data_IF_056976576393
#
_entry.id   IF_056976576393
#
_cell.length_a   1.000
_cell.length_b   1.000
_cell.length_c   1.000
_cell.angle_alpha   90.00
_cell.angle_beta   90.00
_cell.angle_gamma   90.00
#
_symmetry.space_group_name_H-M   'P 1'
#
loop_
_entity.id
_entity.type
_entity.pdbx_description
1 polymer ?
#
# COMPACT_ATOMS: atom_id res chain seq x y z
N UNK A 1 -24.00 -2.86 15.57
CA UNK A 1 -23.85 -3.53 13.67
C UNK A 1 -23.32 -4.47 13.28
N UNK A 2 -23.20 -5.46 12.65
CA UNK A 2 -22.84 -6.96 12.12
C UNK A 2 -21.16 -6.15 11.47
N UNK A 3 -20.40 -6.78 11.95
CA UNK A 3 -19.05 -6.36 11.31
C UNK A 3 -18.53 -7.57 10.58
N UNK A 4 -18.42 -7.69 8.78
CA UNK A 4 -18.10 -8.69 8.21
C UNK A 4 -16.40 -9.01 7.82
N UNK A 5 -16.08 -10.20 7.98
CA UNK A 5 -14.17 -10.12 7.71
C UNK A 5 -14.29 -11.46 6.63
N UNK A 6 -14.71 -11.61 5.47
CA UNK A 6 -14.50 -12.54 4.40
C UNK A 6 -12.90 -13.03 3.94
N UNK A 7 -12.56 -13.91 3.66
CA UNK A 7 -10.88 -13.98 2.97
C UNK A 7 -10.61 -13.41 2.05
N UNK A 8 -9.44 -12.91 2.01
CA UNK A 8 -9.21 -12.57 0.96
C UNK A 8 -9.19 -13.50 0.02
N UNK A 9 -9.75 -13.43 -1.84
CA UNK A 9 -9.37 -14.10 -2.51
C UNK A 9 -8.82 -13.34 -3.72
N UNK A 10 -8.01 -12.93 -3.67
CA UNK A 10 -6.97 -11.97 -4.68
C UNK A 10 -5.92 -12.83 -4.51
N UNK A 11 -5.25 -13.37 -6.00
CA UNK A 11 -3.75 -13.79 -6.17
C UNK A 11 -2.70 -13.52 -5.50
N UNK A 12 -1.72 -14.11 -4.10
CA UNK A 12 -1.07 -13.94 -3.28
C UNK A 12 -1.52 -12.98 -2.68
N UNK A 13 -2.85 -13.04 -2.05
CA UNK A 13 -3.39 -11.93 -0.51
C UNK A 13 -3.70 -12.74 0.36
N UNK A 14 -3.18 -12.86 1.55
CA UNK A 14 -2.86 -13.68 2.62
C UNK A 14 -3.08 -12.41 4.07
N UNK A 15 -2.99 -11.17 3.95
CA UNK A 15 -3.61 -10.70 4.79
C UNK A 15 -4.61 -10.25 5.05
N UNK A 16 -5.68 -9.97 6.39
CA UNK A 16 -6.77 -10.38 6.58
C UNK A 16 -7.01 -8.56 7.37
N UNK A 17 -8.36 -8.30 7.40
CA UNK A 17 -8.97 -6.82 7.60
C UNK A 17 -8.76 -6.65 9.14
N UNK A 18 -9.12 -7.85 10.00
CA UNK A 18 -8.95 -7.30 11.21
C UNK A 18 -8.49 -8.57 12.18
N UNK A 19 -7.69 -8.25 13.13
CA UNK A 19 -6.87 -9.48 13.89
C UNK A 19 -8.02 -9.77 14.98
N UNK A 20 -7.90 -10.57 15.87
CA UNK A 20 -8.67 -11.38 16.58
C UNK A 20 -8.41 -9.99 17.64
N UNK A 21 -7.92 -9.16 18.58
CA UNK A 21 -7.48 -8.16 19.19
C UNK A 21 -8.61 -7.27 18.37
N UNK A 22 -8.42 -7.21 17.76
CA UNK A 22 -9.44 -5.93 16.73
C UNK A 22 -10.75 -6.54 16.97
N UNK A 23 -11.44 -7.74 16.71
CA UNK A 23 -12.48 -8.19 16.84
C UNK A 23 -13.19 -8.39 18.64
N UNK A 24 -12.18 -8.58 19.54
CA UNK A 24 -12.61 -8.27 20.95
C UNK A 24 -12.61 -6.54 21.21
N UNK A 25 -12.36 -6.03 20.52
CA UNK A 25 -12.13 -4.17 20.72
C UNK A 25 -13.75 -4.19 19.76
N UNK A 26 -14.69 -4.66 18.44
CA UNK A 26 -15.35 -4.30 18.50
C UNK A 26 -16.74 -5.41 19.22
N UNK A 27 -16.52 -6.61 19.16
CA UNK A 27 -17.54 -6.91 20.46
C UNK A 27 -17.75 -6.41 21.76
N UNK A 28 -16.62 -5.82 22.21
CA UNK A 28 -16.64 -5.30 23.45
C UNK A 28 -16.98 -3.91 23.56
N UNK A 29 -17.53 -3.45 22.33
CA UNK A 29 -18.06 -2.11 22.06
C UNK A 29 -19.72 -2.31 21.79
N UNK A 30 -20.10 -3.75 21.84
CA UNK A 30 -21.18 -4.11 20.95
C UNK A 30 -21.55 -4.39 19.79
N UNK A 31 -20.70 -4.67 18.70
CA UNK A 31 -21.15 -4.59 17.66
C UNK A 31 -20.91 -6.62 18.10
N UNK A 32 -21.35 -6.99 16.52
CA UNK A 32 -21.02 -8.45 15.88
C UNK A 32 -20.18 -8.88 15.02
N UNK A 33 -19.15 -9.20 15.27
CA UNK A 33 -18.36 -9.49 14.08
C UNK A 33 -18.17 -11.22 13.80
N UNK A 34 -18.44 -10.94 12.59
CA UNK A 34 -18.65 -12.56 11.78
C UNK A 34 -17.14 -12.42 10.91
N UNK A 35 -16.29 -13.86 10.78
CA UNK A 35 -15.15 -14.22 10.17
C UNK A 35 -15.48 -15.09 9.44
N UNK A 36 -14.83 -15.48 7.92
CA UNK A 36 -14.84 -16.06 7.06
C UNK A 36 -13.78 -16.66 7.64
N UNK A 37 -14.13 -18.44 8.08
CA UNK A 37 -13.26 -19.52 8.02
C UNK A 37 -12.06 -19.25 7.40
N UNK A 38 -10.43 -19.63 7.78
CA UNK A 38 -9.89 -19.36 7.65
C UNK A 38 -8.78 -18.19 6.99
N UNK A 39 -10.16 -16.87 7.07
CA UNK A 39 -9.52 -15.74 6.78
C UNK A 39 -8.08 -15.52 7.46
N UNK A 40 -8.20 -15.70 8.20
CA UNK A 40 -6.77 -15.24 9.22
C UNK A 40 -5.46 -16.31 8.98
N UNK A 41 -5.84 -17.08 8.50
CA UNK A 41 -4.34 -18.10 8.50
C UNK A 41 -2.91 -18.07 8.07
N UNK A 42 -3.45 -16.91 6.84
CA UNK A 42 -2.42 -16.83 5.94
C UNK A 42 -1.73 -15.76 6.95
N UNK A 43 -2.19 -15.49 7.77
CA UNK A 43 -1.35 -14.00 8.82
C UNK A 43 -1.15 -14.35 10.21
N UNK A 44 -1.08 -16.28 10.24
CA UNK A 44 -1.08 -16.99 11.29
C UNK A 44 -2.38 -16.65 12.75
N UNK A 45 -3.23 -16.09 11.86
CA UNK A 45 -4.50 -16.51 13.02
C UNK A 45 -5.64 -17.43 12.67
N UNK A 46 -5.98 -18.30 13.86
CA UNK A 46 -6.95 -19.29 13.68
C UNK A 46 -8.24 -18.98 13.67
N UNK A 47 -9.49 -19.63 13.38
CA UNK A 47 -10.23 -19.76 13.98
C UNK A 47 -10.55 -19.53 15.06
N UNK A 48 -10.39 -20.46 15.87
CA UNK A 48 -9.96 -20.42 17.66
C UNK A 48 -9.69 -19.36 18.29
N UNK A 49 -8.62 -18.15 17.52
CA UNK A 49 -8.71 -16.87 18.32
C UNK A 49 -9.37 -15.67 18.03
N UNK A 50 -10.24 -16.24 16.83
CA UNK A 50 -11.55 -15.40 16.25
C UNK A 50 -12.60 -15.68 17.67
N UNK A 51 -13.25 -17.00 17.89
CA UNK A 51 -13.90 -17.31 18.46
C UNK A 51 -13.70 -16.87 19.72
N UNK A 52 -12.87 -16.79 20.53
CA UNK A 52 -11.99 -16.70 21.95
C UNK A 52 -11.94 -15.29 21.73
N UNK A 53 -12.11 -14.09 20.77
CA UNK A 53 -12.24 -13.20 20.98
C UNK A 53 -14.00 -12.29 21.11
N UNK A 54 -14.80 -13.40 21.15
CA UNK A 54 -15.85 -13.07 20.86
C UNK A 54 -16.67 -13.04 19.11
N UNK A 55 -15.79 -13.36 18.02
CA UNK A 55 -16.25 -13.27 16.71
C UNK A 55 -17.30 -14.81 16.30
N UNK A 56 -17.87 -14.77 15.90
CA UNK A 56 -18.64 -15.74 15.34
C UNK A 56 -17.80 -16.13 13.64
N UNK A 57 -17.45 -17.61 13.54
CA UNK A 57 -17.08 -17.70 12.09
C UNK A 57 -17.94 -18.30 11.29
N UNK A 58 -18.23 -17.97 10.28
CA UNK A 58 -18.78 -18.71 9.49
C UNK A 58 -18.19 -19.22 8.10
N UNK A 59 -18.78 -19.96 7.32
CA UNK A 59 -18.15 -21.08 6.36
C UNK A 59 -18.18 -20.57 5.33
N UNK A 60 -18.53 -19.95 4.75
CA UNK A 60 -18.52 -18.93 3.40
C UNK A 60 -18.14 -17.11 3.22
N UNK A 61 -17.94 -16.91 2.39
CA UNK A 61 -17.84 -15.33 2.01
C UNK A 61 -19.56 -14.76 2.00
N UNK A 62 -20.26 -15.83 1.19
CA UNK A 62 -21.52 -15.54 0.68
C UNK A 62 -22.37 -14.98 2.42
N UNK A 63 -21.89 -16.10 3.11
CA UNK A 63 -22.59 -16.09 4.52
C UNK A 63 -22.08 -14.67 5.18
N UNK A 64 -20.97 -14.18 5.14
CA UNK A 64 -20.44 -13.04 5.53
C UNK A 64 -20.98 -11.75 4.67
N UNK A 65 -20.91 -11.69 3.64
CA UNK A 65 -21.43 -10.59 2.71
C UNK A 65 -23.44 -11.02 2.85
N UNK A 66 -23.66 -11.56 3.07
CA UNK A 66 -24.63 -11.75 3.60
C UNK A 66 -25.74 -11.17 4.57
N UNK A 67 -24.83 -11.54 5.39
CA UNK A 67 -25.56 -10.76 7.29
C UNK A 67 -24.66 -9.76 7.40
N UNK A 68 -23.56 -9.31 7.32
CA UNK A 68 -22.56 -7.90 7.42
C UNK A 68 -23.14 -6.61 6.93
N UNK A 69 -23.51 -5.28 7.79
CA UNK A 69 -24.02 -4.32 7.72
C UNK A 69 -22.64 -3.68 7.20
N UNK A 70 -21.43 -3.70 7.51
CA UNK A 70 -20.23 -3.81 7.19
C UNK A 70 -19.06 -4.71 6.95
N UNK A 71 -18.66 -4.42 5.73
CA UNK A 71 -17.67 -5.49 5.11
C UNK A 71 -16.15 -4.79 5.21
N UNK A 72 -15.05 -5.60 5.45
CA UNK A 72 -13.81 -5.08 6.38
C UNK A 72 -13.00 -5.95 5.07
N UNK A 73 -12.42 -5.46 4.29
CA UNK A 73 -11.13 -6.08 3.21
C UNK A 73 -10.36 -5.56 3.67
N UNK A 74 -8.98 -6.06 3.01
CA UNK A 74 -7.48 -5.65 2.59
C UNK A 74 -7.34 -4.89 1.49
N UNK A 75 -8.01 -5.80 0.20
CA UNK A 75 -8.00 -5.47 -1.23
C UNK A 75 -9.57 -5.57 -1.62
N UNK A 76 -9.40 -4.23 -2.89
CA UNK A 76 -10.97 -4.39 -3.89
C UNK A 76 -11.35 -5.58 -3.78
N UNK A 77 -12.80 -5.25 -3.72
CA UNK A 77 -13.86 -6.61 -3.66
C UNK A 77 -13.72 -6.91 -5.23
N UNK A 78 -13.18 -8.34 -5.18
CA UNK A 78 -12.85 -9.12 -6.37
C UNK A 78 -14.91 -9.14 -7.70
N UNK A 79 -14.89 -9.35 -8.71
CA UNK A 79 -16.15 -9.66 -9.66
C UNK A 79 -17.38 -10.41 -9.01
N UNK A 80 -16.53 -11.36 -8.16
CA UNK A 80 -17.85 -12.30 -7.69
C UNK A 80 -18.37 -11.72 -5.87
N UNK A 81 -17.40 -10.98 -5.74
CA UNK A 81 -17.55 -10.04 -4.12
C UNK A 81 -18.31 -8.93 -4.35
N UNK A 82 -18.07 -8.59 -5.50
CA UNK A 82 -19.31 -7.27 -5.51
C UNK A 82 -20.51 -7.75 -6.41
N UNK A 83 -20.60 -8.90 -6.80
CA UNK A 83 -22.07 -9.04 -7.14
C UNK A 83 -22.95 -9.76 -5.89
N UNK A 84 -22.40 -10.00 -4.33
CA UNK A 84 -22.47 -10.37 -3.54
C UNK A 84 -22.91 -8.96 -2.67
N UNK A 85 -22.29 -7.99 -3.02
CA UNK A 85 -22.69 -6.16 -2.16
C UNK A 85 -24.02 -6.10 -2.40
N UNK A 86 -24.44 -5.54 -1.61
CA UNK A 86 -26.05 -5.20 -1.28
C UNK A 86 -26.02 -3.11 -0.91
N UNK A 87 -27.23 -2.89 -1.52
CA UNK A 87 -27.72 -1.37 -1.26
C UNK A 87 -27.52 -1.14 -0.08
N UNK A 88 -27.12 0.08 0.16
CA UNK A 88 -26.75 0.32 1.75
C UNK A 88 -25.56 -0.29 2.21
N UNK A 89 -24.93 -1.35 2.12
CA UNK A 89 -23.76 -2.12 2.93
C UNK A 89 -22.31 -1.54 2.60
N UNK A 90 -21.80 -1.48 4.12
CA UNK A 90 -20.75 -0.26 4.07
C UNK A 90 -19.68 -1.74 3.54
N UNK A 91 -18.88 -0.93 2.69
CA UNK A 91 -17.18 -1.51 2.18
C UNK A 91 -16.33 -0.71 3.16
N UNK A 92 -15.64 -1.14 3.87
CA UNK A 92 -13.75 -0.14 4.30
C UNK A 92 -12.84 -1.13 3.81
N UNK A 93 -11.93 -0.32 2.89
CA UNK A 93 -10.86 -1.33 2.16
C UNK A 93 -10.22 -0.47 1.16
N UNK A 94 -8.91 -0.64 1.04
CA UNK A 94 -8.69 -0.40 -0.48
C UNK A 94 -8.66 -0.66 -1.32
N UNK A 95 -9.43 0.35 -2.36
CA UNK A 95 -10.20 0.58 -3.69
C UNK A 95 -9.45 0.09 -5.26
N UNK A 96 -8.35 1.34 -5.32
CA UNK A 96 -7.93 1.33 -6.01
C UNK A 96 -8.98 2.07 -7.00
N UNK A 97 -9.85 2.83 -6.91
CA UNK A 97 -10.68 2.72 -8.22
C UNK A 97 -10.68 3.62 -8.94
N UNK A 98 -9.63 4.63 -8.96
CA UNK A 98 -9.09 5.29 -10.47
C UNK A 98 -8.07 4.09 -11.37
N UNK A 99 -7.75 3.20 -10.89
CA UNK A 99 -7.24 2.55 -12.03
C UNK A 99 -8.16 1.24 -12.49
N UNK A 100 -9.30 0.86 -12.30
CA UNK A 100 -10.23 -0.08 -12.39
C UNK A 100 -12.06 0.38 -12.65
N UNK A 101 -11.75 0.81 -13.73
CA UNK A 101 -13.32 1.41 -14.27
C UNK A 101 -14.25 0.31 -14.03
N UNK A 102 -14.53 -0.76 -14.56
CA UNK A 102 -15.30 -2.07 -14.17
C UNK A 102 -15.81 -2.02 -13.31
N UNK A 103 -14.92 -2.43 -11.99
CA UNK A 103 -15.12 -2.29 -10.40
C UNK A 103 -15.87 -0.75 -9.97
N UNK A 104 -15.22 -0.05 -10.53
CA UNK A 104 -16.16 1.24 -10.28
C UNK A 104 -17.32 1.49 -10.51
N UNK A 105 -17.79 0.74 -11.41
CA UNK A 105 -19.01 0.99 -12.46
C UNK A 105 -19.93 -0.06 -11.51
N UNK A 106 -19.54 -1.20 -11.58
CA UNK A 106 -20.37 -2.44 -10.93
C UNK A 106 -20.77 -2.07 -9.33
N UNK A 107 -20.02 -1.53 -8.50
CA UNK A 107 -20.06 -1.05 -7.12
C UNK A 107 -21.22 0.42 -7.09
N UNK A 108 -20.93 1.01 -8.21
CA UNK A 108 -21.96 2.27 -8.13
C UNK A 108 -23.12 1.94 -8.46
N UNK A 109 -23.50 0.72 -9.44
CA UNK A 109 -24.80 -0.27 -9.93
C UNK A 109 -25.17 -0.93 -8.45
N UNK A 110 -24.15 -1.33 -7.46
CA UNK A 110 -24.56 -2.41 -6.42
C UNK A 110 -25.43 -1.33 -5.72
N UNK A 111 -24.68 0.11 -5.21
CA UNK A 111 -25.40 0.69 -4.92
C UNK A 111 -24.65 0.86 -2.71
N UNK A 112 -24.07 0.15 -2.86
CA UNK A 112 -22.93 0.17 -1.60
C UNK A 112 -22.36 1.61 -1.77
N UNK A 113 -22.01 2.19 -0.13
CA UNK A 113 -21.20 2.80 0.27
C UNK A 113 -19.83 2.87 0.70
N UNK A 114 -18.62 3.03 -0.02
CA UNK A 114 -17.60 2.53 -0.55
C UNK A 114 -16.33 3.36 0.54
N UNK A 115 -16.16 3.39 1.50
CA UNK A 115 -15.03 3.82 2.02
C UNK A 115 -13.84 3.18 1.93
N UNK A 116 -13.07 4.34 1.29
CA UNK A 116 -11.69 3.72 0.81
C UNK A 116 -10.53 4.36 1.86
N UNK A 117 -9.79 3.06 2.32
CA UNK A 117 -8.48 3.80 3.31
C UNK A 117 -7.75 4.24 2.76
N UNK A 118 -7.12 4.64 1.14
CA UNK A 118 -6.18 5.20 0.59
C UNK A 118 -6.46 6.54 0.32
N UNK A 119 -7.98 6.63 0.37
CA UNK A 119 -8.49 8.12 0.10
C UNK A 119 -8.48 9.42 1.56
N UNK A 120 -8.43 8.20 2.72
CA UNK A 120 -8.50 8.90 4.11
C UNK A 120 -7.59 10.11 4.61
N UNK A 121 -7.69 11.26 4.85
CA UNK A 121 -6.86 12.09 4.66
C UNK A 121 -6.85 13.18 6.23
N UNK A 122 -5.96 13.29 7.02
CA UNK A 122 -5.80 13.60 8.23
C UNK A 122 -4.74 14.40 8.18
N UNK A 123 -4.80 15.72 8.01
CA UNK A 123 -3.86 16.98 8.27
C UNK A 123 -2.87 16.98 6.67
N UNK A 124 -3.12 16.55 5.66
CA UNK A 124 -2.11 16.06 4.38
C UNK A 124 -1.70 14.95 4.53
N UNK A 125 -2.00 14.13 5.56
CA UNK A 125 -1.52 12.94 5.40
C UNK A 125 -2.29 11.79 5.08
N UNK A 126 -1.71 10.43 4.82
CA UNK A 126 -3.07 9.30 5.01
C UNK A 126 -2.51 8.00 5.63
N UNK A 127 -3.20 8.07 6.96
CA UNK A 127 -2.74 7.28 7.65
C UNK A 127 -2.74 6.32 7.55
N UNK A 128 -3.87 5.58 6.50
CA UNK A 128 -4.27 4.70 6.45
C UNK A 128 -3.54 3.53 5.31
N UNK A 129 -2.70 4.20 4.36
CA UNK A 129 -1.60 4.55 3.14
C UNK A 129 -0.53 3.64 4.05
N UNK A 130 0.23 4.88 5.09
CA UNK A 130 1.03 4.86 5.43
C UNK A 130 1.91 3.50 5.88
N UNK A 131 1.29 2.38 6.64
CA UNK A 131 2.05 0.98 7.00
C UNK A 131 2.11 0.61 5.76
N UNK A 132 1.12 0.20 4.84
CA UNK A 132 1.51 -0.48 3.57
C UNK A 132 3.12 0.47 3.22
N UNK A 133 2.75 1.37 2.87
CA UNK A 133 4.20 2.49 2.39
C UNK A 133 5.11 1.97 3.27
N UNK A 134 5.42 2.31 4.96
CA UNK A 134 6.55 1.62 5.54
C UNK A 134 7.26 0.02 5.02
N UNK A 135 6.29 -0.71 5.28
CA UNK A 135 6.61 -2.24 4.81
C UNK A 135 7.14 -2.37 3.19
N UNK A 136 6.83 -1.59 1.83
CA UNK A 136 7.10 -1.73 0.77
C UNK A 136 8.38 -1.34 0.90
N UNK A 137 8.76 0.28 1.91
CA UNK A 137 9.92 0.89 1.70
C UNK A 137 10.96 -0.40 2.14
N UNK A 138 10.88 -0.50 3.41
CA UNK A 138 11.90 -1.81 3.90
C UNK A 138 11.82 -2.81 3.25
N UNK A 139 10.66 -3.68 2.88
CA UNK A 139 11.17 -4.79 1.75
C UNK A 139 12.06 -4.24 0.30
N UNK A 140 12.14 -3.02 0.31
CA UNK A 140 12.37 -2.37 -0.72
C UNK A 140 14.31 -3.00 -1.22
N UNK A 141 14.31 -3.02 0.45
CA UNK A 141 16.02 -2.93 0.27
C UNK A 141 16.68 -4.40 0.53
N UNK A 142 15.13 -5.44 1.03
CA UNK A 142 15.14 -6.60 1.61
C UNK A 142 15.69 -7.43 0.46
N UNK A 143 14.43 -7.44 -0.48
CA UNK A 143 14.33 -7.90 -1.67
C UNK A 143 15.57 -7.35 -2.62
N UNK A 144 16.12 -6.31 -2.77
CA UNK A 144 17.37 -5.39 -3.24
C UNK A 144 18.74 -5.80 -2.90
N UNK A 145 18.78 -6.20 -1.22
CA UNK A 145 20.41 -6.48 -1.26
C UNK A 145 20.05 -8.55 -1.67
N UNK A 146 18.78 -9.01 -1.71
CA UNK A 146 18.83 -10.19 -2.55
C UNK A 146 19.14 -10.28 -3.53
N UNK A 147 18.70 -9.63 -4.54
CA UNK A 147 18.72 -9.45 -5.87
C UNK A 147 19.93 -9.37 -6.42
N UNK A 148 21.13 -8.27 -5.29
CA UNK A 148 22.65 -7.95 -5.70
C UNK A 148 23.25 -9.57 -5.31
N UNK A 149 22.43 -10.77 -5.16
CA UNK A 149 23.52 -11.64 -5.04
C UNK A 149 23.76 -12.49 -6.42
N UNK A 150 25.15 -12.69 -6.70
CA UNK A 150 25.20 -13.07 -8.26
C UNK A 150 24.37 -14.12 -8.58
N UNK A 151 24.01 -15.65 -7.74
CA UNK A 151 22.81 -16.65 -8.30
C UNK A 151 21.35 -16.06 -8.70
N UNK A 152 21.21 -14.77 -8.18
CA UNK A 152 19.60 -13.87 -8.52
C UNK A 152 20.40 -12.58 -9.79
N UNK A 153 21.54 -12.70 -10.48
CA UNK A 153 21.71 -11.91 -11.49
C UNK A 153 22.46 -10.67 -10.86
N UNK A 154 22.28 -10.46 -9.36
CA UNK A 154 23.02 -9.24 -9.38
C UNK A 154 24.89 -9.00 -9.34
N UNK A 155 25.48 -8.08 -9.29
CA UNK A 155 26.35 -7.97 -9.26
C UNK A 155 27.52 -8.55 -8.37
N UNK A 156 26.93 -9.37 -6.85
CA UNK A 156 27.86 -10.19 -5.74
C UNK A 156 28.29 -8.99 -5.32
N UNK A 157 27.46 -8.07 -4.58
CA UNK A 157 27.74 -6.94 -3.74
C UNK A 157 27.29 -6.95 -2.69
N UNK A 158 27.59 -7.27 -1.38
CA UNK A 158 27.24 -6.98 0.04
C UNK A 158 26.77 -5.52 0.48
N UNK A 159 25.61 -5.29 1.19
CA UNK A 159 24.97 -3.84 1.32
C UNK A 159 25.89 -3.71 2.21
N UNK A 160 26.37 -3.91 3.35
CA UNK A 160 27.54 -3.72 4.09
C UNK A 160 28.67 -3.52 4.19
N UNK A 161 29.11 -4.18 3.19
CA UNK A 161 30.75 -4.57 3.06
C UNK A 161 31.15 -5.44 4.06
N UNK A 162 32.53 -5.23 4.17
CA UNK A 162 33.41 -5.86 5.41
C UNK A 162 34.60 -5.79 6.06
N UNK A 163 35.04 -5.72 6.85
CA UNK A 163 36.00 -5.08 6.87
C UNK A 163 37.55 -4.88 6.07
N UNK A 164 38.00 -3.88 5.34
CA UNK A 164 38.79 -3.96 3.90
C UNK A 164 37.97 -3.93 2.44
N UNK A 165 36.69 -4.01 3.22
CA UNK A 165 35.72 -3.76 1.60
C UNK A 165 34.60 -2.67 1.73
N UNK A 166 34.39 -1.43 1.11
CA UNK A 166 33.65 -0.26 1.33
C UNK A 166 32.39 -0.93 1.51
N UNK A 167 31.12 -0.50 1.98
CA UNK A 167 29.92 -0.60 1.89
C UNK A 167 29.41 -0.29 0.00
N UNK A 168 28.16 -1.16 -0.19
CA UNK A 168 27.40 -0.78 -1.36
C UNK A 168 26.54 0.72 -1.26
N UNK A 169 26.66 1.33 -2.70
CA UNK A 169 26.11 2.64 -2.80
C UNK A 169 24.65 2.41 -3.08
N UNK A 170 23.62 2.83 -2.37
CA UNK A 170 22.31 2.68 -1.97
C UNK A 170 21.55 4.48 -2.58
N UNK A 171 20.83 4.09 -3.68
CA UNK A 171 20.39 5.39 -4.27
C UNK A 171 18.99 5.71 -4.11
N UNK A 172 18.08 6.67 -3.23
CA UNK A 172 16.48 6.53 -2.66
C UNK A 172 16.04 7.54 -3.50
N UNK A 173 15.23 7.81 -4.77
CA UNK A 173 14.72 8.40 -5.27
C UNK A 173 13.11 9.01 -4.52
N UNK A 174 13.05 9.88 -4.28
CA UNK A 174 11.79 10.48 -3.62
C UNK A 174 12.14 10.18 -1.48
N UNK A 175 12.17 11.09 -0.71
CA UNK A 175 12.38 11.48 0.98
C UNK A 175 11.02 11.07 1.21
N UNK A 176 9.89 10.44 1.35
CA UNK A 176 8.70 10.14 1.18
C UNK A 176 8.45 9.07 2.24
N UNK A 177 7.71 8.51 2.70
CA UNK A 177 7.50 7.19 3.63
C UNK A 177 8.06 6.31 3.10
N UNK A 178 7.90 5.45 1.93
CA UNK A 178 8.97 4.84 1.11
C UNK A 178 10.06 5.18 1.34
N UNK A 179 10.80 6.46 0.47
CA UNK A 179 12.28 5.93 0.50
C UNK A 179 12.50 6.23 1.81
N UNK A 180 12.16 7.16 2.64
CA UNK A 180 12.45 6.98 4.19
C UNK A 180 12.70 5.64 5.26
N UNK A 181 11.79 4.77 5.01
CA UNK A 181 12.02 3.45 4.99
C UNK A 181 13.36 2.70 4.58
N UNK A 182 13.37 3.00 3.50
CA UNK A 182 14.40 2.20 2.56
C UNK A 182 15.54 2.70 2.85
N UNK A 183 15.73 3.82 3.08
CA UNK A 183 16.84 4.80 3.41
C UNK A 183 17.27 4.37 4.99
N UNK A 184 16.10 4.04 5.98
CA UNK A 184 16.64 3.50 7.10
C UNK A 184 17.13 2.23 7.09
N UNK A 185 16.82 1.24 6.41
CA UNK A 185 16.82 0.07 6.56
C UNK A 185 18.08 -0.04 5.92
N UNK A 186 18.17 0.44 4.35
CA UNK A 186 20.00 -0.02 4.04
C UNK A 186 20.99 0.44 4.78
N UNK A 187 20.58 2.26 5.69
CA UNK A 187 21.74 2.42 6.52
C UNK A 187 21.53 2.00 7.72
N UNK A 188 20.82 0.94 8.40
CA UNK A 188 20.72 -0.22 9.11
C UNK A 188 20.99 -1.38 9.20
N UNK A 189 21.77 -1.87 7.49
CA UNK A 189 22.42 -2.52 6.72
C UNK A 189 24.04 -2.34 6.62
N UNK A 190 24.17 -1.20 6.85
CA UNK A 190 25.50 -0.77 6.97
C UNK A 190 25.62 -0.09 5.31
N UNK A 191 25.12 0.26 4.80
CA UNK A 191 25.43 0.89 2.84
C UNK A 191 25.38 2.63 3.64
N UNK A 192 26.14 2.78 2.22
CA UNK A 192 26.14 4.05 1.96
C UNK A 192 24.91 5.26 1.39
N UNK A 193 24.07 5.67 1.83
CA UNK A 193 22.59 5.63 1.00
C UNK A 193 22.53 7.30 0.73
N UNK A 194 21.83 7.56 -0.26
CA UNK A 194 21.85 8.72 -0.76
C UNK A 194 20.22 9.19 -1.09
N UNK A 195 19.43 10.05 -0.13
CA UNK A 195 18.20 10.08 -0.71
C UNK A 195 17.79 11.48 -1.49
N UNK A 196 17.13 11.27 -2.73
CA UNK A 196 17.16 12.66 -3.21
C UNK A 196 15.38 12.81 -3.50
N UNK A 197 14.94 14.19 -3.44
CA UNK A 197 13.79 14.67 -2.73
C UNK A 197 14.40 16.40 -3.69
N UNK A 198 12.42 16.48 -3.71
CA UNK A 198 12.32 18.01 -4.03
C UNK A 198 12.56 19.28 -3.04
N UNK A 199 11.76 18.77 -2.04
CA UNK A 199 11.40 19.72 -0.68
C UNK A 199 12.44 19.82 -0.29
N UNK A 200 13.67 21.08 0.55
CA UNK A 200 14.36 21.27 1.08
C UNK A 200 13.77 21.23 2.43
N UNK A 201 12.36 21.67 2.79
CA UNK A 201 11.88 21.19 4.33
C UNK A 201 12.10 19.21 4.48
N UNK A 202 11.58 18.54 3.70
CA UNK A 202 11.83 17.40 3.99
C UNK A 202 12.76 16.59 4.05
N UNK A 203 14.57 17.45 3.24
CA UNK A 203 15.60 16.73 3.15
C UNK A 203 16.20 17.41 4.65
N UNK A 204 15.49 18.46 5.32
CA UNK A 204 15.89 19.04 6.19
C UNK A 204 15.40 18.19 7.77
N UNK A 205 14.32 17.95 7.84
CA UNK A 205 14.12 16.50 8.58
C UNK A 205 14.27 15.40 8.33
N UNK A 206 15.04 15.15 7.04
CA UNK A 206 15.50 14.11 7.06
C UNK A 206 17.10 13.82 7.47
N UNK A 207 17.90 14.96 7.15
CA UNK A 207 18.92 14.94 7.92
C UNK A 207 18.92 15.10 9.51
N UNK A 208 17.98 15.58 10.16
CA UNK A 208 17.98 15.20 11.58
C UNK A 208 17.55 13.81 12.22
N UNK A 209 16.94 13.00 11.24
CA UNK A 209 16.47 12.01 11.57
C UNK A 209 17.14 10.81 11.18
N UNK A 210 18.01 10.90 10.48
CA UNK A 210 18.49 9.41 9.51
C UNK A 210 19.86 9.60 10.28
N UNK A 211 20.48 8.11 10.02
CA UNK A 211 21.91 7.41 10.42
C UNK A 211 22.63 8.59 9.61
N UNK A 212 24.21 8.77 9.97
CA UNK A 212 25.24 8.99 9.75
C UNK A 212 25.31 9.08 8.66
N UNK A 213 25.49 7.71 8.07
CA UNK A 213 25.69 7.03 6.25
C UNK A 213 24.42 7.39 5.72
N UNK A 214 23.65 8.54 6.06
CA UNK A 214 22.49 9.34 4.69
C UNK A 214 23.05 10.17 4.35
N UNK A 215 23.17 10.83 3.62
CA UNK A 215 23.27 12.04 2.84
C UNK A 215 21.92 12.13 1.80
N UNK A 216 21.09 13.53 2.00
CA UNK A 216 20.27 14.23 1.41
C UNK A 216 21.23 15.12 0.14
N UNK A 217 20.39 15.17 -1.60
CA UNK A 217 20.34 15.81 -2.50
C UNK A 217 19.29 16.00 -2.94
N UNK A 218 19.56 17.23 -3.65
CA UNK A 218 18.23 18.03 -4.40
C UNK A 218 18.08 17.35 -5.47
N UNK A 219 16.95 16.81 -5.64
CA UNK A 219 16.68 16.10 -6.97
C UNK A 219 16.34 16.45 -8.13
N UNK A 220 17.46 16.72 -8.78
CA UNK A 220 17.83 17.15 -10.09
C UNK A 220 18.16 15.97 -11.60
N UNK A 221 17.77 16.38 -12.85
CA UNK A 221 18.10 15.13 -13.74
C UNK A 221 19.58 14.75 -13.67
N UNK A 222 20.49 15.93 -13.61
CA UNK A 222 21.84 15.95 -13.49
C UNK A 222 22.87 15.27 -12.02
N UNK A 223 21.76 15.48 -11.08
CA UNK A 223 22.55 14.93 -9.87
C UNK A 223 21.97 13.20 -10.02
N UNK A 224 20.82 13.07 -10.57
CA UNK A 224 20.29 11.15 -10.75
C UNK A 224 21.29 10.98 -11.22
N UNK A 225 21.48 11.09 -12.66
CA UNK A 225 22.61 10.91 -13.46
C UNK A 225 24.64 10.55 -12.95
N UNK A 226 24.46 11.61 -12.14
CA UNK A 226 25.71 11.68 -11.65
C UNK A 226 26.26 10.50 -10.72
N UNK A 227 24.50 10.08 -9.94
CA UNK A 227 24.77 9.05 -8.66
C UNK A 227 25.13 7.78 -9.78
N UNK A 228 24.40 6.93 -10.81
CA UNK A 228 23.94 6.38 -11.39
C UNK A 228 25.31 5.03 -12.15
N UNK A 229 26.48 5.99 -12.14
CA UNK A 229 27.90 5.25 -12.27
C UNK A 229 28.26 3.94 -11.01
N UNK A 230 28.01 4.65 -9.81
CA UNK A 230 28.36 4.09 -8.94
C UNK A 230 27.49 3.72 -8.11
N UNK A 231 25.72 3.72 -8.14
CA UNK A 231 24.98 2.82 -7.61
C UNK A 231 25.12 1.66 -7.52
N UNK A 232 24.82 1.07 -6.82
CA UNK A 232 24.65 -1.18 -6.36
C UNK A 232 22.97 -1.20 -6.37
N UNK A 233 22.46 0.04 -5.51
CA UNK A 233 20.97 -0.50 -5.62
C UNK A 233 20.14 0.84 -5.64
N UNK A 234 19.26 0.93 -6.74
CA UNK A 234 18.26 1.57 -7.56
C UNK A 234 17.05 1.69 -6.25
N UNK A 235 16.48 2.44 -5.29
CA UNK A 235 15.02 2.60 -5.01
C UNK A 235 14.19 3.60 -5.38
N UNK A 236 13.54 2.99 -6.39
CA UNK A 236 12.17 3.98 -6.94
C UNK A 236 11.07 4.38 -5.90
N UNK A 237 10.57 5.70 -5.27
CA UNK A 237 9.71 6.02 -4.40
C UNK A 237 9.29 7.12 -4.35
N UNK A 238 8.96 7.53 -5.57
CA UNK A 238 8.38 8.85 -5.67
C UNK A 238 6.84 8.62 -6.26
N UNK A 239 6.09 9.01 -5.29
CA UNK A 239 4.45 8.78 -5.18
C UNK A 239 3.93 10.26 -5.50
N UNK A 240 2.94 10.48 -6.04
CA UNK A 240 2.45 11.63 -6.09
C UNK A 240 0.72 11.57 -6.34
N UNK A 241 0.60 11.50 -5.08
CA UNK A 241 -1.28 11.55 -5.18
C UNK A 241 -1.87 11.15 -6.11
N UNK A 242 -2.76 10.70 -6.51
CA UNK A 242 -3.85 10.72 -8.04
C UNK A 242 -3.00 10.84 -9.02
N UNK A 243 -1.86 10.99 -8.78
CA UNK A 243 -1.25 11.11 -10.69
C UNK A 243 -0.15 9.62 -10.47
N UNK A 244 0.29 10.28 -11.87
CA UNK A 244 0.96 9.07 -12.33
C UNK A 244 2.65 9.63 -12.22
N UNK A 245 3.66 8.38 -11.40
CA UNK A 245 5.40 9.24 -10.90
C UNK A 245 5.55 9.60 -12.20
N UNK A 246 6.89 10.72 -11.93
CA UNK A 246 7.55 11.32 -12.86
C UNK A 246 8.72 10.19 -13.17
N UNK A 247 9.20 9.87 -15.03
CA UNK A 247 9.68 9.33 -15.06
C UNK A 247 11.45 10.09 -15.07
N UNK A 248 12.15 9.22 -13.87
CA UNK A 248 13.11 10.37 -13.44
C UNK A 248 14.47 9.61 -14.11
N UNK A 249 14.49 8.23 -14.25
CA UNK A 249 15.45 7.35 -14.97
C UNK A 249 15.03 6.94 -16.45
N UNK A 250 15.43 7.02 -17.82
CA UNK A 250 15.69 6.79 -18.85
C UNK A 250 15.89 5.18 -19.02
N UNK A 251 15.63 4.68 -20.22
CA UNK A 251 15.90 3.57 -20.32
C UNK A 251 17.40 3.16 -20.97
N UNK A 252 18.14 4.74 -21.28
CA UNK A 252 19.44 5.36 -22.00
C UNK A 252 20.30 5.58 -20.67
N UNK A 253 19.78 6.07 -19.58
CA UNK A 253 20.38 6.30 -18.21
C UNK A 253 21.04 5.16 -17.57
N UNK A 254 20.06 3.53 -18.18
CA UNK A 254 20.70 2.17 -17.55
C UNK A 254 22.30 1.85 -17.62
N UNK A 255 22.35 2.37 -18.84
CA UNK A 255 23.46 2.04 -19.55
C UNK A 255 25.18 2.35 -19.04
N UNK A 256 24.92 3.31 -18.34
CA UNK A 256 26.34 4.22 -17.34
C UNK A 256 26.02 3.51 -15.92
N UNK A 257 24.93 2.12 -15.37
CA UNK A 257 24.58 1.89 -14.07
C UNK A 257 25.73 0.40 -14.15
N UNK A 258 26.62 -0.08 -13.26
CA UNK A 258 26.88 -1.15 -13.54
C UNK A 258 26.44 -2.15 -13.83
N UNK A 259 26.49 -3.18 -14.62
CA UNK A 259 26.05 -4.88 -15.12
C UNK A 259 25.66 -5.36 -13.87
N UNK A 260 24.08 -5.89 -13.41
CA UNK A 260 24.22 -6.40 -12.21
C UNK A 260 23.86 -5.44 -11.20
N UNK A 261 24.05 -4.20 -11.11
CA UNK A 261 23.06 -3.22 -10.41
C UNK A 261 21.64 -4.03 -10.46
N UNK A 262 20.85 -3.03 -9.66
CA UNK A 262 19.88 -3.45 -8.96
C UNK A 262 18.81 -2.16 -9.18
N UNK A 263 17.45 -2.66 -9.63
CA UNK A 263 16.41 -1.18 -9.38
C UNK A 263 15.10 -2.10 -8.77
N UNK A 264 14.68 -1.45 -7.48
CA UNK A 264 12.95 -1.65 -7.20
C UNK A 264 12.53 -0.55 -7.44
N UNK A 265 11.62 -0.63 -8.02
CA UNK A 265 10.64 0.82 -8.40
C UNK A 265 9.40 0.22 -7.15
N UNK A 266 9.01 0.50 -6.36
CA UNK A 266 8.19 0.58 -5.09
C UNK A 266 6.81 1.05 -5.94
N UNK A 267 6.85 2.40 -6.67
CA UNK A 267 6.34 3.33 -7.26
C UNK A 267 5.24 2.36 -8.73
N UNK A 268 5.70 1.33 -9.13
CA UNK A 268 5.51 0.42 -10.44
C UNK A 268 3.86 0.54 -10.53
N UNK A 269 3.21 -0.15 -9.32
CA UNK A 269 1.78 0.59 -9.58
C UNK A 269 0.94 1.53 -9.97
N UNK A 270 1.99 2.45 -9.86
CA UNK A 270 1.08 3.96 -10.47
C UNK A 270 1.99 4.38 -11.50
N UNK A 271 2.03 3.49 -11.79
CA UNK A 271 3.24 3.85 -13.46
C UNK A 271 5.02 3.65 -13.38
N UNK A 272 5.01 3.68 -12.09
CA UNK A 272 6.78 3.27 -11.49
C UNK A 272 7.59 5.05 -12.28
N UNK A 273 8.89 5.48 -11.44
CA UNK A 273 9.36 6.36 -11.61
C UNK A 273 10.51 6.03 -12.62
N UNK A 274 10.67 4.85 -12.73
CA UNK A 274 12.02 4.06 -13.70
C UNK A 274 11.33 3.89 -15.72
N UNK A 275 11.45 4.47 -16.38
CA UNK A 275 11.04 4.03 -17.52
C UNK A 275 10.73 2.62 -18.07
N UNK A 276 11.81 1.59 -17.87
CA UNK A 276 11.69 0.36 -18.24
C UNK A 276 11.19 -0.33 -16.89
N UNK A 277 10.70 0.52 -15.92
CA UNK A 277 9.99 -0.83 -14.73
C UNK A 277 8.44 -1.36 -15.46
N UNK A 278 8.45 -2.46 -15.27
CA UNK A 278 6.76 -2.76 -15.52
C UNK A 278 6.32 -4.06 -14.28
N UNK A 279 4.95 -3.96 -13.91
CA UNK A 279 4.93 -4.69 -12.81
C UNK A 279 5.47 -6.34 -13.03
N UNK A 280 5.76 -6.86 -12.13
CA UNK A 280 6.04 -8.37 -11.90
C UNK A 280 5.11 -8.58 -10.99
N UNK A 281 5.41 -9.86 -10.78
CA UNK A 281 4.91 -10.96 -9.25
C UNK A 281 5.51 -11.33 -9.02
N UNK A 282 5.46 -11.95 -7.62
CA UNK A 282 6.09 -12.96 -6.48
C UNK A 282 6.06 -14.09 -6.75
N UNK A 283 5.59 -14.65 -7.89
CA UNK A 283 6.27 -16.04 -8.61
C UNK A 283 7.30 -16.00 -9.59
N UNK A 284 7.26 -14.19 -10.41
CA UNK A 284 8.14 -14.31 -11.06
C UNK A 284 8.80 -12.95 -10.71
N UNK A 285 9.30 -12.38 -9.63
CA UNK A 285 9.73 -10.90 -9.10
C UNK A 285 10.35 -9.99 -10.15
N UNK A 286 12.01 -10.65 -10.68
CA UNK A 286 12.61 -10.14 -11.62
C UNK A 286 13.29 -10.32 -12.99
N UNK A 287 13.38 -9.57 -13.68
CA UNK A 287 13.90 -9.15 -15.27
C UNK A 287 14.76 -8.41 -14.89
N UNK A 288 15.59 -8.78 -16.23
CA UNK A 288 16.98 -7.50 -16.45
C UNK A 288 16.52 -6.89 -17.69
N UNK A 289 17.42 -5.80 -17.85
CA UNK A 289 17.17 -4.63 -19.25
C UNK A 289 18.48 -4.08 -19.24
N UNK A 290 19.50 -3.77 -20.01
CA UNK A 290 20.76 -3.34 -20.44
C UNK A 290 21.76 -3.99 -19.33
N UNK A 291 21.68 -5.00 -18.83
CA UNK A 291 22.61 -5.81 -17.71
C UNK A 291 21.86 -5.30 -16.42
N UNK A 292 20.58 -4.63 -15.77
CA UNK A 292 20.30 -4.06 -14.72
C UNK A 292 19.39 -5.12 -14.00
N UNK A 293 19.36 -5.43 -12.90
CA UNK A 293 18.27 -6.33 -12.56
C UNK A 293 16.99 -5.77 -11.55
N UNK A 294 15.91 -5.67 -12.87
CA UNK A 294 14.75 -4.69 -11.95
C UNK A 294 13.67 -6.03 -11.15
N UNK A 295 13.55 -5.44 -10.01
CA UNK A 295 12.37 -6.46 -9.06
C UNK A 295 11.10 -4.71 -8.86
N UNK A 296 10.23 -5.55 -9.73
CA UNK A 296 9.20 -4.55 -9.64
C UNK A 296 7.70 -5.25 -9.42
N UNK A 297 7.89 -6.03 -8.31
CA UNK A 297 6.62 -6.60 -7.48
C UNK A 297 5.43 -5.74 -7.34
N UNK A 298 4.43 -5.58 -7.61
CA UNK A 298 3.06 -4.89 -7.27
C UNK A 298 2.63 -5.90 -6.07
N UNK A 299 2.37 -4.93 -5.08
CA UNK A 299 1.69 -5.30 -3.98
C UNK A 299 2.90 -6.25 -2.82
N UNK A 300 3.83 -5.72 -2.87
CA UNK A 300 5.31 -6.02 -1.97
C UNK A 300 4.45 -6.44 -0.34
N UNK A 301 3.66 -5.46 -0.01
CA UNK A 301 3.37 -5.90 1.72
C UNK A 301 2.31 -7.54 1.65
N UNK A 302 1.78 -7.82 0.37
CA UNK A 302 1.59 -8.58 0.52
C UNK A 302 2.70 -10.09 0.39
N UNK A 303 3.59 -9.83 0.48
CA UNK A 303 4.73 -11.06 0.50
C UNK A 303 4.94 -11.22 2.22
N UNK A 304 4.60 -10.40 2.93
CA UNK A 304 4.81 -10.44 4.71
C UNK A 304 3.14 -10.30 5.46
N UNK A 305 2.53 -11.07 4.84
CA UNK A 305 1.00 -10.88 5.36
C UNK A 305 1.10 -10.39 6.70
N UNK A 306 1.64 -11.37 7.86
CA UNK A 306 1.68 -11.10 9.12
C UNK A 306 2.17 -9.81 9.66
N UNK A 307 3.03 -9.49 9.30
CA UNK A 307 3.23 -8.23 9.74
C UNK A 307 2.97 -6.99 8.96
N UNK A 308 1.88 -7.01 7.66
CA UNK A 308 1.17 -5.89 7.27
C UNK A 308 0.42 -5.97 8.06
N UNK A 309 -0.13 -7.00 8.21
CA UNK A 309 -1.57 -7.21 8.91
C UNK A 309 -2.04 -6.24 9.63
N UNK A 310 -0.52 -6.66 11.41
CA UNK A 310 -0.56 -5.46 12.07
C UNK A 310 -0.63 -4.77 11.93
N UNK A 311 0.51 -4.18 11.30
CA UNK A 311 0.03 -2.41 10.56
C UNK A 311 -0.53 -1.86 10.04
N UNK A 312 -1.30 -2.44 9.27
CA UNK A 312 -2.62 -2.34 8.78
C UNK A 312 -3.83 -1.97 9.57
N UNK A 313 -3.97 -2.86 10.40
CA UNK A 313 -5.07 -2.99 11.52
C UNK A 313 -5.19 -2.51 12.71
N UNK A 314 -3.12 -2.09 13.21
CA UNK A 314 -3.39 -0.78 13.88
C UNK A 314 -3.51 0.11 13.33
N UNK A 315 -3.62 0.85 12.55
CA UNK A 315 -3.92 1.95 11.76
C UNK A 315 -5.42 1.88 11.13
N UNK A 316 -6.23 0.64 11.14
CA UNK A 316 -7.48 1.11 10.69
C UNK A 316 -8.76 1.00 11.88
N UNK A 317 -8.14 0.08 12.73
CA UNK A 317 -9.35 -0.03 13.62
C UNK A 317 -9.71 0.96 14.33
N UNK A 318 -8.91 2.23 15.03
CA UNK A 318 -9.99 3.18 15.27
C UNK A 318 -10.50 3.70 14.48
N UNK A 319 -10.97 3.76 13.25
CA UNK A 319 -11.53 4.23 11.73
C UNK A 319 -12.73 3.20 12.02
N UNK A 320 -12.30 2.09 12.18
CA UNK A 320 -13.41 1.08 11.95
C UNK A 320 -14.33 0.80 13.28
N UNK A 321 -13.67 1.24 13.93
CA UNK A 321 -15.05 0.88 15.47
C UNK A 321 -15.20 2.29 15.40
N UNK A 322 -14.58 3.65 14.89
CA UNK A 322 -15.95 5.01 14.94
C UNK A 322 -16.79 4.95 13.42
N UNK A 323 -16.39 4.10 12.28
CA UNK A 323 -17.61 3.96 11.48
C UNK A 323 -18.51 2.92 11.77
N UNK A 324 -18.22 1.77 12.63
CA UNK A 324 -18.98 0.83 13.31
C UNK A 324 -20.03 1.43 13.98
N UNK A 325 -20.04 2.74 14.83
CA UNK A 325 -20.63 3.45 15.64
C UNK A 325 -21.50 4.46 14.83
N UNK A 326 -21.23 5.06 14.52
CA UNK A 326 -21.98 5.74 13.10
C UNK A 326 -22.59 5.55 12.09
N UNK A 327 -22.14 4.54 11.60
CA UNK A 327 -22.89 4.18 10.45
C UNK A 327 -22.15 5.26 8.96
N UNK A 328 -22.91 4.68 7.81
CA UNK A 328 -21.98 5.44 6.33
C UNK A 328 -22.80 7.07 6.74
N UNK A 329 -24.01 6.97 7.12
CA UNK A 329 -24.78 8.47 7.17
C UNK A 329 -24.32 9.23 7.90
N UNK A 330 -24.05 9.01 9.20
CA UNK A 330 -23.21 9.99 10.34
C UNK A 330 -21.89 10.30 9.83
N UNK A 331 -20.90 9.42 9.68
CA UNK A 331 -19.71 9.17 8.98
C UNK A 331 -19.55 10.51 8.10
N UNK A 332 -20.44 10.99 7.35
CA UNK A 332 -20.43 11.80 6.14
C UNK A 332 -20.30 13.42 6.95
N UNK A 333 -21.05 13.36 8.38
CA UNK A 333 -20.32 14.83 8.91
C UNK A 333 -19.10 14.81 9.72
N UNK A 334 -18.41 13.42 9.74
CA UNK A 334 -17.07 13.82 10.21
C UNK A 334 -15.75 13.88 9.12
N UNK A 335 -15.11 14.88 9.41
CA UNK A 335 -13.88 15.34 8.47
C UNK A 335 -13.30 13.76 7.68
N UNK A 336 -12.96 13.49 8.71
CA UNK A 336 -11.79 12.41 8.49
C UNK A 336 -12.43 10.82 7.69
N UNK A 337 -13.75 10.36 7.89
CA UNK A 337 -14.75 9.33 7.10
C UNK A 337 -15.14 10.15 5.65
N UNK A 338 -15.39 11.69 6.26
CA UNK A 338 -15.95 11.96 4.54
C UNK A 338 -14.99 11.98 3.80
N UNK A 339 -13.76 12.16 3.96
CA UNK A 339 -12.06 11.91 2.66
C UNK A 339 -12.30 10.61 2.58
N UNK A 340 -12.65 9.32 3.29
CA UNK A 340 -12.43 8.55 2.68
C UNK A 340 -13.74 7.96 2.04
N UNK A 341 -14.49 8.77 1.67
CA UNK A 341 -15.94 8.38 0.86
C UNK A 341 -15.82 8.93 -0.14
N UNK A 342 -16.02 7.39 -1.03
CA UNK A 342 -15.45 7.39 -2.51
C UNK A 342 -16.63 7.27 -3.45
N UNK A 343 -17.88 6.24 -2.86
CA UNK A 343 -19.06 5.62 -3.40
C UNK A 343 -19.91 5.62 -2.51
N UNK A 344 -21.36 6.37 -2.42
CA UNK A 344 -22.17 6.70 -1.29
C UNK A 344 -23.75 6.78 -2.26
N UNK A 345 -24.56 5.69 -1.81
CA UNK A 345 -25.91 5.41 -2.69
C UNK A 345 -25.47 5.20 -3.88
N UNK A 346 -24.39 4.62 -4.65
CA UNK A 346 -24.54 4.18 -6.08
C UNK A 346 -24.03 5.72 -6.79
N UNK A 347 -23.46 6.31 -5.80
CA UNK A 347 -23.28 8.12 -6.22
C UNK A 347 -21.60 8.30 -6.04
N UNK A 348 -20.84 8.54 -6.92
CA UNK A 348 -19.44 8.70 -6.95
C UNK A 348 -19.08 10.15 -6.39
N UNK A 349 -17.97 10.06 -4.92
CA UNK A 349 -18.04 11.34 -4.23
C UNK A 349 -16.70 11.48 -4.12
N UNK A 350 -15.53 10.84 -4.74
CA UNK A 350 -14.20 11.23 -5.24
C UNK A 350 -13.94 11.75 -6.59
N UNK A 351 -13.34 13.09 -6.27
CA UNK A 351 -13.07 13.95 -7.87
C UNK A 351 -12.05 12.96 -8.61
N UNK A 352 -11.01 12.84 -7.92
CA UNK A 352 -9.99 12.14 -8.62
C UNK A 352 -10.13 10.68 -9.59
N UNK A 353 -11.58 9.70 -9.36
CA UNK A 353 -11.66 8.82 -10.07
C UNK A 353 -12.68 9.36 -10.92
N UNK A 354 -13.82 10.75 -10.67
CA UNK A 354 -14.41 10.86 -11.60
C UNK A 354 -13.83 11.54 -12.77
N UNK A 355 -12.84 12.01 -13.07
CA UNK A 355 -12.00 12.60 -13.94
C UNK A 355 -10.99 11.80 -14.84
N UNK A 356 -10.57 10.78 -13.59
CA UNK A 356 -10.15 9.25 -14.31
C UNK A 356 -11.18 8.84 -15.56
N UNK A 357 -12.32 8.59 -15.51
CA UNK A 357 -13.63 8.19 -16.50
C UNK A 357 -14.09 8.81 -16.81
N UNK A 358 -14.34 10.16 -16.39
CA UNK A 358 -15.13 10.88 -16.96
C UNK A 358 -16.87 10.80 -16.48
N UNK A 359 -16.50 10.48 -15.27
CA UNK A 359 -18.48 10.52 -14.52
C UNK A 359 -18.48 11.78 -14.02
N UNK A 360 -19.78 11.86 -13.60
CA UNK A 360 -20.09 12.65 -12.52
C UNK A 360 -19.70 12.46 -11.01
N UNK A 361 -19.17 13.81 -10.78
CA UNK A 361 -19.18 13.34 -9.24
C UNK A 361 -20.09 14.22 -8.22
N UNK A 362 -20.22 13.68 -7.19
CA UNK A 362 -21.33 14.17 -6.73
C UNK A 362 -20.59 15.03 -4.85
N UNK A 363 -20.94 15.64 -4.42
CA UNK A 363 -20.55 16.21 -2.97
C UNK A 363 -20.62 15.12 -2.07
N UNK A 364 -20.17 14.57 -1.37
CA UNK A 364 -20.13 13.74 -0.47
C UNK A 364 -21.22 14.50 1.60
N UNK A 365 -20.77 15.41 1.39
CA UNK A 365 -21.34 16.71 2.24
C UNK A 365 -22.89 17.05 1.86
N UNK A 366 -23.31 16.82 0.41
CA UNK A 366 -24.70 17.57 -0.13
C UNK A 366 -25.35 16.15 0.03
N UNK A 367 -24.69 14.38 -0.09
CA UNK A 367 -25.34 13.49 0.36
C UNK A 367 -25.20 13.01 1.74
N UNK A 368 -25.03 13.37 2.60
CA UNK A 368 -25.04 13.56 3.82
C UNK A 368 -26.24 13.88 4.30
N UNK A 369 -26.89 15.12 3.95
CA UNK A 369 -28.19 15.72 4.07
C UNK A 369 -29.40 15.13 3.19
N UNK A 370 -29.34 13.82 2.69
CA UNK A 370 -30.26 13.74 1.80
C UNK A 370 -30.51 12.02 2.43
N UNK A 371 -29.42 11.65 3.11
CA UNK A 371 -29.17 9.90 3.72
C UNK A 371 -30.98 10.49 5.12
#
# INVERSE_FOLDING_TARGET
MIVGVPKEIKVLESRVALTPGGATVLCGQGHHVSVETLAGDGSGFSDQQYIDAGATILSSAAEVWAQADMILKVKEPQPNEVAMARKGQTIFTYFHLAADRELTVSLLEAGSHCFAYETLELNGTLPLLTPMSEVAGRMSVQEGAKALQAPEGGRGVLLGGLPGVAPAQVTVLGGGVVGTQAAYMAAGLGANVTILDLSLDRMRYLEDVMPANVTTVYSSPQAIKALLPTTDLLVGAVLIPGAKAPRLVSREDLKIMQNGAVIVDVAVDQGGCIETCTPTTHAEPTFVIEGVVHYCVANMPGAVPRTSTFGLTNATLPYVCKLARMGAKEALGDDQLRSAANIIDGKLCYQAVADAFGLDNHSASDLAQAL
#
